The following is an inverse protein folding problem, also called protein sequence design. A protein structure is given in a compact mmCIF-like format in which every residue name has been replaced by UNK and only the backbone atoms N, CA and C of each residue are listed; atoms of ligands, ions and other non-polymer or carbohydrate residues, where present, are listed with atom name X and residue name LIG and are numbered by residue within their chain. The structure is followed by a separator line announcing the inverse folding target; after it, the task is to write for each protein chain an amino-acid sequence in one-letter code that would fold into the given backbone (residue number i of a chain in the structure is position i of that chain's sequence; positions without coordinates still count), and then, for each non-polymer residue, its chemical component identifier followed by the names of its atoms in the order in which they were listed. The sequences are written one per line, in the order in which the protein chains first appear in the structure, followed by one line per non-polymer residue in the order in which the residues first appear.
data_IF_959087779156
#
_entry.id   IF_959087779156
#
_cell.length_a   1.000
_cell.length_b   1.000
_cell.length_c   1.000
_cell.angle_alpha   90.00
_cell.angle_beta   90.00
_cell.angle_gamma   90.00
#
_symmetry.space_group_name_H-M   'P 1'
#
loop_
_entity.id
_entity.type
_entity.pdbx_description
1 polymer ?
#
# COMPACT_ATOMS: atom_id res chain seq x y z
N UNK A 1 10.61 8.87 33.69
CA UNK A 1 10.75 9.02 32.05
C UNK A 1 9.52 8.69 30.90
N UNK A 2 8.88 8.14 31.67
CA UNK A 2 7.65 6.67 30.60
C UNK A 2 6.58 8.31 30.34
N UNK A 3 6.36 8.81 30.88
CA UNK A 3 5.19 10.08 30.63
C UNK A 3 5.99 11.18 29.77
N UNK A 4 6.98 11.66 29.66
CA UNK A 4 7.42 12.67 28.85
C UNK A 4 7.37 11.75 27.28
N UNK A 5 7.78 10.87 27.33
CA UNK A 5 7.68 9.80 25.99
C UNK A 5 6.32 9.72 25.78
N UNK A 6 5.33 9.42 26.39
CA UNK A 6 3.99 9.35 26.30
C UNK A 6 3.53 10.63 25.35
N UNK A 7 3.70 11.62 25.88
CA UNK A 7 3.58 13.02 25.71
C UNK A 7 3.64 13.40 24.35
N UNK A 8 4.89 13.04 23.42
CA UNK A 8 5.18 13.29 22.22
C UNK A 8 4.92 11.87 21.19
N UNK A 9 4.44 10.70 21.65
CA UNK A 9 3.97 9.60 20.73
C UNK A 9 3.01 10.03 20.22
N UNK A 10 1.83 10.84 20.25
CA UNK A 10 0.48 11.16 19.47
C UNK A 10 0.88 12.33 18.84
N UNK A 11 1.58 13.00 18.96
CA UNK A 11 2.03 14.06 17.67
C UNK A 11 2.97 13.64 17.15
N UNK A 12 4.01 12.75 17.22
CA UNK A 12 5.06 12.00 16.94
C UNK A 12 3.93 11.05 15.64
N UNK A 13 3.13 10.46 16.17
CA UNK A 13 2.05 9.61 15.36
C UNK A 13 1.31 10.44 14.44
N UNK A 14 0.53 11.49 14.39
CA UNK A 14 0.50 12.22 13.37
C UNK A 14 1.31 12.66 12.15
N UNK A 15 2.10 13.12 12.43
CA UNK A 15 3.65 13.61 11.79
C UNK A 15 3.87 11.98 10.79
N UNK A 16 3.87 10.94 11.33
CA UNK A 16 4.20 9.39 10.59
C UNK A 16 3.18 9.16 10.17
N UNK A 17 1.80 9.12 10.30
CA UNK A 17 0.41 9.26 9.52
C UNK A 17 0.39 10.03 8.19
N UNK A 18 0.68 11.23 8.23
CA UNK A 18 0.68 11.68 7.12
C UNK A 18 1.86 11.79 6.05
N UNK A 19 2.73 11.43 6.75
CA UNK A 19 4.57 10.99 5.81
C UNK A 19 4.19 9.60 5.42
N UNK A 20 3.32 8.94 6.02
CA UNK A 20 2.89 7.12 5.48
C UNK A 20 2.32 7.28 4.46
N UNK A 21 1.30 8.65 4.33
CA UNK A 21 0.30 8.42 3.33
C UNK A 21 0.88 9.18 2.30
N UNK A 22 2.31 10.06 2.17
CA UNK A 22 2.61 10.66 1.08
C UNK A 22 3.27 9.43 0.28
N UNK A 23 4.24 8.67 1.16
CA UNK A 23 5.44 8.04 0.78
C UNK A 23 4.32 6.69 0.11
N UNK A 24 3.22 6.33 0.52
CA UNK A 24 2.39 5.75 -0.58
C UNK A 24 1.78 6.40 -1.68
N UNK A 25 1.64 7.47 -2.05
CA UNK A 25 1.46 8.16 -3.57
C UNK A 25 2.01 8.41 -4.30
N UNK A 26 3.51 8.56 -3.48
CA UNK A 26 4.44 9.09 -4.36
C UNK A 26 5.43 7.29 -4.78
N UNK A 27 5.03 6.45 -4.49
CA UNK A 27 5.63 4.72 -4.71
C UNK A 27 4.21 4.45 -5.52
N UNK A 28 3.58 4.70 -5.39
CA UNK A 28 1.96 4.71 -6.43
C UNK A 28 2.53 5.56 -7.75
N UNK A 29 2.93 6.41 -7.80
CA UNK A 29 3.10 7.01 -9.01
C UNK A 29 4.27 6.35 -9.92
N UNK A 30 5.32 5.97 -9.08
CA UNK A 30 6.44 5.57 -9.19
C UNK A 30 5.94 4.07 -10.16
N UNK A 31 5.14 2.99 -9.59
CA UNK A 31 4.81 1.97 -10.41
C UNK A 31 3.96 1.99 -11.65
N UNK A 32 2.99 3.15 -11.02
CA UNK A 32 2.07 3.78 -12.68
C UNK A 32 3.45 3.85 -13.58
N UNK A 33 4.19 5.14 -13.59
CA UNK A 33 5.57 5.19 -14.23
C UNK A 33 6.62 4.10 -14.53
N UNK A 34 6.64 3.04 -14.01
CA UNK A 34 7.11 1.94 -14.19
C UNK A 34 5.99 1.45 -15.24
N UNK A 35 4.82 0.86 -14.97
CA UNK A 35 3.89 0.33 -15.56
C UNK A 35 3.81 0.98 -16.78
N UNK A 36 3.65 2.11 -17.15
CA UNK A 36 4.09 3.08 -18.78
C UNK A 36 4.96 2.36 -19.13
N UNK A 37 6.31 2.33 -18.62
CA UNK A 37 7.52 2.54 -19.31
C UNK A 37 7.56 0.99 -19.64
N UNK A 38 7.17 -0.12 -18.85
CA UNK A 38 6.91 -1.26 -19.58
C UNK A 38 6.24 -1.65 -20.74
N UNK A 39 5.20 -0.81 -20.62
CA UNK A 39 4.16 -0.85 -22.05
C UNK A 39 4.80 -0.50 -22.98
N UNK A 40 5.57 0.66 -23.26
CA UNK A 40 6.53 0.60 -24.74
C UNK A 40 7.93 -0.23 -24.42
N UNK A 41 8.04 -0.97 -23.94
CA UNK A 41 9.30 -1.90 -23.81
C UNK A 41 9.24 -2.84 -25.29
N UNK A 42 9.80 -3.07 -25.95
CA UNK A 42 10.06 -3.78 -26.82
C UNK A 42 10.13 -5.73 -26.33
N UNK A 43 9.65 -5.81 -25.87
CA UNK A 43 9.20 -7.28 -25.13
C UNK A 43 7.93 -7.85 -25.16
N UNK A 44 7.26 -9.03 -25.03
CA UNK A 44 5.96 -9.85 -25.24
C UNK A 44 5.29 -8.98 -23.79
N UNK A 45 3.58 -9.23 -24.45
CA UNK A 45 2.68 -8.68 -23.50
C UNK A 45 2.98 -9.72 -22.11
N UNK A 46 3.03 -10.71 -22.28
CA UNK A 46 2.97 -12.03 -20.95
C UNK A 46 4.77 -11.23 -20.71
N UNK A 47 5.74 -11.27 -20.94
CA UNK A 47 7.40 -10.70 -20.45
C UNK A 47 6.84 -9.47 -19.41
N UNK A 48 6.24 -8.48 -20.12
CA UNK A 48 5.67 -6.89 -19.39
C UNK A 48 5.21 -7.08 -18.37
N UNK A 49 4.07 -8.57 -18.14
CA UNK A 49 3.36 -8.31 -17.12
C UNK A 49 3.95 -9.45 -15.93
N UNK A 50 5.24 -10.55 -16.08
CA UNK A 50 5.65 -10.90 -15.65
C UNK A 50 6.93 -10.01 -15.15
N UNK A 51 7.27 -9.13 -15.48
CA UNK A 51 7.98 -8.19 -14.94
C UNK A 51 7.46 -7.21 -13.71
N UNK A 52 6.25 -6.72 -14.39
CA UNK A 52 5.28 -5.97 -13.48
C UNK A 52 4.94 -6.83 -12.21
N UNK A 53 4.74 -8.07 -12.50
CA UNK A 53 4.10 -8.72 -11.49
C UNK A 53 5.03 -8.84 -10.54
N UNK A 54 6.40 -9.33 -10.88
CA UNK A 54 7.53 -9.57 -10.02
C UNK A 54 7.87 -8.35 -8.67
N UNK A 55 8.06 -7.40 -9.50
CA UNK A 55 8.12 -5.65 -9.40
C UNK A 55 6.78 -5.47 -7.74
N UNK A 56 5.91 -5.73 -7.98
CA UNK A 56 4.45 -5.22 -7.17
C UNK A 56 5.20 -6.75 -6.43
N UNK A 57 5.31 -8.31 -6.22
CA UNK A 57 5.67 -8.82 -5.58
C UNK A 57 6.68 -8.73 -4.41
N UNK A 58 8.01 -7.98 -5.06
CA UNK A 58 9.09 -7.37 -4.56
C UNK A 58 8.57 -6.78 -3.66
N UNK A 59 7.69 -5.69 -3.65
CA UNK A 59 6.88 -4.88 -2.74
C UNK A 59 6.28 -5.27 -1.61
N UNK A 60 5.60 -6.50 -2.15
CA UNK A 60 4.73 -6.79 -0.92
C UNK A 60 3.13 -7.19 -1.40
N UNK A 61 3.22 -6.81 -2.39
CA UNK A 61 1.78 -7.29 -2.89
C UNK A 61 1.51 -8.48 -3.01
N UNK A 62 -0.08 -9.14 -3.54
CA UNK A 62 -0.44 -10.74 -3.21
C UNK A 62 -0.97 -10.13 -4.36
N UNK A 63 -0.73 -11.58 -5.21
CA UNK A 63 -1.62 -11.92 -6.69
C UNK A 63 -2.69 -12.27 -6.35
N UNK A 64 -3.75 -11.71 -6.87
CA UNK A 64 -5.42 -12.00 -6.59
C UNK A 64 -5.71 -12.89 -7.95
N UNK A 65 -5.73 -12.17 -9.40
CA UNK A 65 -5.76 -12.60 -10.31
C UNK A 65 -5.13 -12.05 -11.31
N UNK A 66 -4.25 -12.86 -12.37
CA UNK A 66 -3.48 -13.10 -13.87
C UNK A 66 -4.28 -13.23 -14.60
N UNK A 67 -4.46 -12.34 -15.66
CA UNK A 67 -4.80 -13.01 -17.14
C UNK A 67 -3.93 -12.65 -18.39
N UNK A 68 -3.49 -12.57 -19.67
CA UNK A 68 -2.56 -12.13 -20.73
C UNK A 68 -2.55 -10.72 -20.15
N UNK A 69 -3.44 -10.14 -20.08
CA UNK A 69 -2.91 -8.52 -20.35
C UNK A 69 -3.96 -7.64 -19.06
N UNK A 70 -4.37 -8.65 -17.89
CA UNK A 70 -4.65 -7.88 -16.63
C UNK A 70 -3.94 -8.77 -15.42
N UNK A 71 -3.68 -7.77 -14.45
CA UNK A 71 -3.10 -7.68 -13.26
C UNK A 71 -3.87 -7.74 -12.51
N UNK A 72 -4.67 -8.13 -11.36
CA UNK A 72 -4.92 -7.82 -9.98
C UNK A 72 -4.40 -8.15 -8.95
N UNK A 73 -3.83 -6.96 -8.17
CA UNK A 73 -2.98 -7.52 -7.35
C UNK A 73 -3.22 -6.36 -5.86
N UNK A 74 -3.18 -7.11 -4.77
CA UNK A 74 -3.73 -6.45 -3.41
C UNK A 74 -2.87 -6.11 -2.73
N UNK A 75 -3.01 -5.01 -1.58
CA UNK A 75 -1.62 -5.49 -0.46
C UNK A 75 -2.45 -4.49 0.72
N UNK A 76 -2.31 -5.11 2.08
CA UNK A 76 -3.04 -4.97 3.34
C UNK A 76 -1.59 -3.74 3.79
N UNK A 77 -1.94 -2.10 3.92
CA UNK A 77 -0.71 -1.68 4.59
C UNK A 77 -0.95 -1.53 5.94
N UNK A 78 0.36 -1.76 6.47
CA UNK A 78 0.49 -1.65 8.05
C UNK A 78 0.78 0.49 8.24
N UNK A 79 -0.05 1.03 8.87
CA UNK A 79 0.28 1.86 8.68
C UNK A 79 0.59 1.96 9.97
N UNK A 80 1.68 2.47 10.32
CA UNK A 80 2.44 2.91 11.93
C UNK A 80 2.46 3.63 12.30
N UNK A 81 1.86 5.25 11.59
CA UNK A 81 1.61 6.45 11.97
C UNK A 81 0.18 6.13 12.92
N UNK A 82 -1.06 5.31 12.39
CA UNK A 82 -1.99 5.33 13.11
C UNK A 82 -1.60 3.90 14.24
N UNK A 83 -0.95 3.03 14.25
CA UNK A 83 -0.61 2.15 15.64
C UNK A 83 -0.45 3.42 16.65
N UNK A 84 0.57 4.29 16.00
CA UNK A 84 1.39 5.50 17.20
C UNK A 84 0.06 6.43 17.65
N UNK A 85 -0.87 6.77 16.87
CA UNK A 85 -2.18 7.39 17.23
C UNK A 85 -3.01 6.46 17.99
N UNK A 86 -3.13 5.37 18.31
CA UNK A 86 -3.77 4.45 19.11
C UNK A 86 -3.32 4.30 20.00
N UNK A 87 -1.85 3.76 20.44
CA UNK A 87 -0.76 3.90 21.55
C UNK A 87 -0.81 5.67 22.33
N UNK A 88 -0.73 6.56 21.49
CA UNK A 88 -0.72 7.81 22.31
C UNK A 88 -2.17 7.94 22.86
N UNK A 89 -2.99 8.09 22.50
CA UNK A 89 -4.71 8.23 22.62
C UNK A 89 -5.27 7.30 23.75
N UNK A 90 -4.68 5.54 23.81
CA UNK A 90 -5.47 4.90 24.71
C UNK A 90 -4.23 3.82 25.07
N UNK A 91 -2.57 4.89 25.09
CA UNK A 91 -2.34 3.94 25.88
C UNK A 91 -1.77 2.32 25.59
N UNK A 92 -1.54 1.58 26.11
CA UNK A 92 -1.81 -0.07 26.26
C UNK A 92 -2.86 -0.32 25.82
N UNK A 93 -3.92 0.18 25.99
CA UNK A 93 -5.00 -0.02 25.13
C UNK A 93 -5.11 -0.36 23.60
N UNK A 94 -4.45 0.86 23.14
CA UNK A 94 -4.35 1.15 22.12
C UNK A 94 -3.83 0.07 20.81
N UNK A 95 -3.26 -0.70 21.11
CA UNK A 95 -2.27 -1.85 20.56
C UNK A 95 -3.71 -2.82 20.33
N UNK A 96 -4.34 -2.75 21.41
CA UNK A 96 -5.54 -3.77 21.06
C UNK A 96 -6.39 -3.51 19.76
N UNK A 97 -6.74 -2.30 19.97
CA UNK A 97 -7.84 -1.43 19.78
C UNK A 97 -6.99 -1.45 17.89
N UNK A 98 -5.85 -1.06 17.66
CA UNK A 98 -5.20 -1.12 16.24
C UNK A 98 -5.26 -2.58 16.07
N UNK A 99 -5.41 -3.88 16.53
CA UNK A 99 -4.71 -5.00 16.12
C UNK A 99 -6.57 -5.58 15.46
N UNK A 100 -7.62 -4.89 16.67
CA UNK A 100 -9.04 -4.84 16.37
C UNK A 100 -9.50 -4.47 14.61
N UNK A 101 -8.93 -2.97 14.96
CA UNK A 101 -9.36 -2.20 13.71
C UNK A 101 -8.12 -3.21 12.34
N UNK A 102 -7.17 -3.13 12.30
CA UNK A 102 -6.06 -4.21 11.26
C UNK A 102 -7.01 -5.41 10.44
N UNK A 103 -7.01 -5.99 11.68
CA UNK A 103 -7.51 -7.43 11.25
C UNK A 103 -9.00 -7.24 11.10
N UNK A 104 -10.03 -6.73 11.06
CA UNK A 104 -11.39 -6.80 10.83
C UNK A 104 -12.18 -5.57 9.81
N UNK A 105 -11.26 -4.06 10.05
CA UNK A 105 -11.99 -3.07 9.22
C UNK A 105 -11.02 -2.49 8.92
N UNK A 106 -9.69 -2.68 8.39
CA UNK A 106 -8.71 -2.15 7.33
C UNK A 106 -8.68 -3.22 6.19
N UNK A 107 -9.52 -2.71 5.40
CA UNK A 107 -9.50 -3.40 4.23
C UNK A 107 -8.08 -3.53 3.26
N UNK A 108 -7.61 -4.83 2.27
CA UNK A 108 -6.54 -4.67 1.44
C UNK A 108 -6.66 -3.83 0.26
N UNK A 109 -6.46 -2.70 -0.07
CA UNK A 109 -6.25 -1.91 -1.59
C UNK A 109 -5.68 -2.92 -2.21
N UNK A 110 -7.17 -2.56 -3.57
CA UNK A 110 -7.01 -3.82 -5.16
C UNK A 110 -5.95 -2.79 -5.78
N UNK A 111 -5.30 -2.99 -6.82
CA UNK A 111 -4.71 -2.49 -7.82
C UNK A 111 -4.60 -3.40 -9.23
N UNK A 112 -5.28 -2.65 -10.11
CA UNK A 112 -5.77 -3.21 -11.26
C UNK A 112 -4.79 -2.42 -12.08
N UNK A 113 -3.75 -3.60 -12.71
CA UNK A 113 -2.97 -3.14 -14.10
C UNK A 113 -3.30 -4.00 -15.50
N UNK A 114 -3.99 -3.12 -16.55
CA UNK A 114 -4.68 -3.58 -17.54
C UNK A 114 -3.74 -2.89 -18.71
N UNK A 115 -2.66 -3.34 -19.76
CA UNK A 115 -1.90 -2.95 -20.42
C UNK A 115 -2.57 -2.79 -21.90
N UNK A 116 -3.90 -2.56 -21.78
CA UNK A 116 -4.96 -2.24 -23.24
C UNK A 116 -5.96 -1.17 -23.08
N UNK A 117 -5.84 -1.12 -21.61
CA UNK A 117 -6.98 -0.31 -21.08
C UNK A 117 -6.91 1.50 -21.59
N UNK A 118 -7.57 1.98 -21.23
CA UNK A 118 -7.16 3.74 -21.27
C UNK A 118 -6.10 4.22 -20.31
N UNK A 119 -6.34 3.47 -18.90
CA UNK A 119 -5.54 3.58 -18.04
C UNK A 119 -4.99 2.25 -17.45
N UNK A 120 -3.55 2.45 -17.58
CA UNK A 120 -2.51 1.28 -17.31
C UNK A 120 -2.75 0.86 -15.68
N UNK A 121 -3.35 1.82 -15.34
CA UNK A 121 -3.39 1.44 -13.19
C UNK A 121 -4.53 1.78 -12.36
N UNK A 122 -5.26 1.41 -12.12
CA UNK A 122 -6.01 1.68 -11.14
C UNK A 122 -6.57 1.12 -9.95
N UNK A 123 -6.48 1.95 -9.09
CA UNK A 123 -6.84 1.47 -7.66
C UNK A 123 -8.24 1.17 -7.14
N UNK A 124 -8.74 0.23 -6.94
CA UNK A 124 -9.97 -0.39 -6.11
C UNK A 124 -9.88 0.02 -4.84
N UNK A 125 -10.91 0.94 -4.64
CA UNK A 125 -11.21 0.69 -2.81
C UNK A 125 -12.52 -0.03 -2.72
N UNK A 126 -12.60 -0.89 -2.08
CA UNK A 126 -13.33 -1.82 -1.61
C UNK A 126 -13.83 -1.16 -0.22
#
# INVERSE_FOLDING_TARGET
MSTIIMLFILPLGIVVYFWDRRNYAQSLAMFKDYCVQMNHADLSENEKMDRIDEMFYQNGYIRIERADSRLVIEKKHFNIGMLFICLGALTYIGLFVYLIYYRFFLKARRIIVDLGGEEIMREEKK
#
